data_IF_688289953970
#
_entry.id   IF_688289953970
#
_cell.length_a   1.000
_cell.length_b   1.000
_cell.length_c   1.000
_cell.angle_alpha   90.00
_cell.angle_beta   90.00
_cell.angle_gamma   90.00
#
_symmetry.space_group_name_H-M   'P 1'
#
loop_
_entity.id
_entity.type
_entity.pdbx_description
1 polymer ?
#
# COMPACT_ATOMS: atom_id res chain seq x y z
N UNK A 1 -32.15 9.35 -3.51
CA UNK A 1 -32.21 8.31 -3.87
C UNK A 1 -31.38 7.30 -3.02
N UNK A 2 -32.22 6.27 -1.78
CA UNK A 2 -31.25 5.84 -0.74
C UNK A 2 -30.26 4.49 -1.45
N UNK A 3 -30.81 4.18 -2.87
CA UNK A 3 -30.53 3.17 -3.53
C UNK A 3 -28.52 3.10 -3.58
N UNK A 4 -28.65 4.79 -4.42
CA UNK A 4 -27.57 5.16 -4.35
C UNK A 4 -26.25 5.12 -3.56
N UNK A 5 -27.17 5.60 -1.88
CA UNK A 5 -25.82 5.85 -1.29
C UNK A 5 -25.29 4.42 -0.96
N UNK A 6 -26.30 3.76 -0.97
CA UNK A 6 -25.95 1.96 -0.69
C UNK A 6 -24.68 1.67 -1.96
N UNK A 7 -25.19 1.74 -2.85
CA UNK A 7 -24.24 1.10 -4.18
C UNK A 7 -22.69 2.15 -3.33
N UNK A 8 -22.86 3.47 -3.59
CA UNK A 8 -21.34 4.48 -2.99
C UNK A 8 -20.63 3.30 -2.00
N UNK A 9 -21.57 3.32 -0.99
CA UNK A 9 -20.77 2.52 0.46
C UNK A 9 -20.32 0.65 0.00
N UNK A 10 -21.48 0.10 -0.70
CA UNK A 10 -20.40 -1.02 -1.45
C UNK A 10 -19.59 -1.05 -2.35
N UNK A 11 -19.60 0.12 -3.11
CA UNK A 11 -18.25 0.08 -4.04
C UNK A 11 -16.86 0.70 -3.50
N UNK A 12 -17.01 1.59 -2.59
CA UNK A 12 -16.15 1.44 -1.53
C UNK A 12 -15.73 0.26 -0.69
N UNK A 13 -16.71 0.00 -0.11
CA UNK A 13 -16.65 -1.31 0.95
C UNK A 13 -15.19 -1.84 0.02
N UNK A 14 -15.75 -2.45 -0.64
CA UNK A 14 -15.04 -3.67 -1.99
C UNK A 14 -13.93 -3.59 -2.37
N UNK A 15 -13.64 -1.98 -2.97
CA UNK A 15 -12.82 -1.44 -3.30
C UNK A 15 -11.64 -1.52 -2.07
N UNK A 16 -12.34 -0.98 -1.02
CA UNK A 16 -11.16 -0.93 -0.08
C UNK A 16 -10.42 -2.23 1.02
N UNK A 17 -11.44 -3.56 0.84
CA UNK A 17 -10.66 -4.92 0.78
C UNK A 17 -9.85 -5.37 -0.53
N UNK A 18 -10.41 -5.12 -1.57
CA UNK A 18 -9.28 -5.22 -2.38
C UNK A 18 -7.86 -4.59 -1.93
N UNK A 19 -8.05 -3.40 -1.70
CA UNK A 19 -6.80 -2.71 -1.65
C UNK A 19 -6.15 -3.08 -0.67
N UNK A 20 -6.32 -3.51 0.47
CA UNK A 20 -5.95 -3.82 1.96
C UNK A 20 -5.41 -5.19 1.93
N UNK A 21 -5.81 -6.23 0.93
CA UNK A 21 -5.17 -7.34 -0.19
C UNK A 21 -4.22 -7.11 -0.65
N UNK A 22 -3.86 -6.00 -1.73
CA UNK A 22 -2.85 -6.11 -2.86
C UNK A 22 -1.97 -5.09 -2.16
N UNK A 23 -2.34 -4.33 -1.19
CA UNK A 23 -1.09 -3.61 0.18
C UNK A 23 -0.68 -5.14 0.91
N UNK A 24 -1.25 -5.48 1.23
CA UNK A 24 -0.59 -7.02 2.40
C UNK A 24 0.46 -7.59 1.36
N UNK A 25 -0.21 -8.22 0.38
CA UNK A 25 0.79 -8.74 -0.60
C UNK A 25 1.89 -8.08 -1.16
N UNK A 26 1.70 -6.87 -1.20
CA UNK A 26 3.23 -5.88 -2.11
C UNK A 26 3.79 -4.84 -1.53
N UNK A 27 3.38 -4.62 -0.01
CA UNK A 27 4.02 -3.48 0.41
C UNK A 27 5.69 -4.38 0.75
N UNK A 28 6.11 -5.26 0.89
CA UNK A 28 6.99 -6.35 1.55
C UNK A 28 7.49 -7.17 0.41
N UNK A 29 6.96 -7.55 -1.12
CA UNK A 29 7.32 -8.84 -1.90
C UNK A 29 8.23 -8.02 -2.86
N UNK A 30 8.21 -6.63 -3.58
CA UNK A 30 8.66 -6.04 -4.46
C UNK A 30 10.14 -5.51 -3.82
N UNK A 31 10.26 -5.04 -2.64
CA UNK A 31 11.46 -4.57 -2.18
C UNK A 31 12.50 -5.72 -2.21
N UNK A 32 11.87 -6.89 -1.33
CA UNK A 32 12.19 -7.80 -1.09
C UNK A 32 12.68 -9.16 -1.95
N UNK A 33 12.39 -8.65 -3.24
CA UNK A 33 12.22 -9.69 -4.21
C UNK A 33 13.83 -8.72 -5.05
N UNK A 34 14.09 -7.20 -5.13
CA UNK A 34 14.96 -6.94 -5.57
C UNK A 34 16.06 -6.23 -4.74
N UNK A 35 16.11 -7.05 -3.43
CA UNK A 35 17.12 -7.00 -2.30
C UNK A 35 17.59 -7.97 -2.56
N UNK A 36 16.97 -9.31 -2.08
CA UNK A 36 17.17 -10.53 -1.91
C UNK A 36 17.21 -11.41 -2.85
N UNK A 37 18.13 -12.32 -3.20
CA UNK A 37 17.48 -13.69 -4.42
C UNK A 37 16.79 -14.57 -3.49
N UNK A 38 15.42 -14.15 -3.23
CA UNK A 38 14.14 -15.08 -2.30
C UNK A 38 13.07 -15.19 -3.35
N UNK A 39 12.41 -16.21 -3.40
CA UNK A 39 11.42 -17.12 -4.01
C UNK A 39 10.31 -16.06 -3.78
N UNK A 40 9.23 -15.85 -4.58
CA UNK A 40 8.20 -15.03 -4.68
C UNK A 40 7.87 -15.80 -3.84
N UNK A 41 7.34 -16.67 -3.15
CA UNK A 41 6.40 -17.72 -2.18
C UNK A 41 6.87 -16.90 -1.21
N UNK A 42 8.08 -16.97 -0.53
CA UNK A 42 8.65 -17.04 1.09
C UNK A 42 8.62 -15.04 1.17
N UNK A 43 8.52 -14.26 -0.37
CA UNK A 43 8.49 -12.97 -0.42
C UNK A 43 6.89 -12.48 0.36
N UNK A 44 5.72 -13.40 -0.47
CA UNK A 44 4.73 -13.32 -0.19
C UNK A 44 4.17 -13.19 1.36
N UNK A 45 4.69 -15.06 1.82
CA UNK A 45 4.69 -14.66 3.16
C UNK A 45 5.08 -14.13 4.26
N UNK A 46 6.18 -13.70 3.80
CA UNK A 46 7.24 -12.13 4.45
C UNK A 46 6.30 -11.34 4.96
N UNK A 47 5.61 -11.03 3.42
CA UNK A 47 4.83 -9.62 3.19
C UNK A 47 3.63 -9.90 3.84
N UNK A 48 3.02 -10.95 4.48
CA UNK A 48 1.56 -11.30 4.92
C UNK A 48 1.88 -11.33 6.41
N UNK A 49 3.28 -11.83 7.25
CA UNK A 49 3.47 -11.54 8.25
C UNK A 49 4.18 -10.46 8.57
N UNK A 50 4.51 -9.86 7.93
CA UNK A 50 5.03 -8.38 8.64
C UNK A 50 3.43 -7.33 8.31
N UNK A 51 2.39 -7.41 7.73
CA UNK A 51 1.00 -6.81 7.79
C UNK A 51 0.55 -7.42 9.11
N UNK A 52 0.33 -8.49 9.38
CA UNK A 52 -0.26 -9.30 10.73
C UNK A 52 1.10 -8.64 11.80
N UNK A 53 1.84 -8.64 12.20
CA UNK A 53 3.16 -7.76 12.90
C UNK A 53 2.95 -6.85 13.22
N UNK A 54 3.02 -6.01 12.58
CA UNK A 54 2.49 -4.60 12.19
C UNK A 54 1.34 -3.74 11.65
N UNK A 55 0.20 -4.29 12.13
CA UNK A 55 -1.08 -3.91 11.45
C UNK A 55 -1.20 -2.54 11.05
N UNK A 56 -1.12 -2.26 12.54
CA UNK A 56 -0.83 -0.12 12.63
C UNK A 56 0.02 0.68 11.91
N UNK A 57 1.08 0.32 12.18
CA UNK A 57 2.24 0.88 10.95
C UNK A 57 1.41 0.84 9.17
N UNK A 58 0.81 -1.14 9.07
CA UNK A 58 0.91 -0.77 7.58
C UNK A 58 -0.66 0.03 7.11
N UNK A 59 -1.45 -0.09 8.05
CA UNK A 59 -3.01 0.79 7.73
C UNK A 59 -2.67 1.94 7.86
N UNK A 60 -1.27 3.09 8.75
CA UNK A 60 -1.20 4.31 8.51
C UNK A 60 -0.35 4.49 7.23
N UNK A 61 0.52 3.44 6.80
CA UNK A 61 1.51 3.80 4.92
C UNK A 61 0.50 3.59 3.82
N UNK A 62 -0.89 2.38 4.40
CA UNK A 62 -2.20 2.28 3.45
C UNK A 62 -2.69 3.48 3.23
N UNK A 63 -2.95 4.19 4.21
CA UNK A 63 -3.43 5.67 4.53
C UNK A 63 -2.58 6.57 3.82
N UNK A 64 -1.44 6.91 4.31
CA UNK A 64 -0.51 8.15 3.41
C UNK A 64 -0.45 8.03 2.02
N UNK A 65 -0.01 6.18 1.50
CA UNK A 65 -0.24 5.79 0.11
C UNK A 65 -1.44 6.71 -0.75
N UNK A 66 -3.08 5.98 -0.14
CA UNK A 66 -3.84 6.41 -0.70
C UNK A 66 -4.32 8.01 -0.69
N UNK A 67 -4.16 8.73 0.54
CA UNK A 67 -4.20 9.78 0.45
C UNK A 67 -3.36 10.62 -0.32
N UNK A 68 -1.98 10.28 -0.41
CA UNK A 68 -1.18 11.21 -1.52
C UNK A 68 -1.47 10.92 -3.24
N UNK A 69 -2.00 9.59 -3.39
CA UNK A 69 -2.41 9.56 -4.54
C UNK A 69 -4.00 10.22 -4.61
N UNK A 70 -4.79 10.37 -3.91
CA UNK A 70 -6.25 10.89 -3.68
C UNK A 70 -5.80 12.95 -4.16
N UNK A 71 -4.86 13.37 -3.19
CA UNK A 71 -4.80 14.10 -3.66
C UNK A 71 -3.30 14.78 -4.66
N UNK A 72 -2.62 13.47 -4.88
CA UNK A 72 -1.76 14.11 -6.30
C UNK A 72 -2.86 13.88 -7.97
N UNK A 73 -3.76 13.58 -7.48
CA UNK A 73 -5.03 13.21 -9.08
C UNK A 73 -5.74 14.68 -8.85
N UNK A 74 -5.93 15.10 -7.88
CA UNK A 74 -6.95 16.60 -8.28
C UNK A 74 -5.67 17.52 -9.32
N UNK A 75 -4.91 18.27 -9.01
CA UNK A 75 -3.98 18.84 -10.37
C UNK A 75 -4.14 17.77 -11.76
N UNK A 76 -5.48 17.26 -12.28
CA UNK A 76 -4.86 16.66 -13.52
C UNK A 76 -4.08 15.58 -13.47
N UNK A 77 -3.95 14.79 -12.50
CA UNK A 77 -2.78 13.49 -12.09
C UNK A 77 -1.30 14.38 -12.77
N UNK A 78 -1.19 15.87 -12.53
CA UNK A 78 0.49 16.29 -12.30
C UNK A 78 1.28 16.31 -11.45
N UNK A 79 0.39 16.35 -9.90
CA UNK A 79 0.87 15.97 -8.57
C UNK A 79 1.55 14.75 -8.42
N UNK A 80 1.37 13.61 -9.18
CA UNK A 80 1.93 12.59 -9.36
C UNK A 80 3.06 12.29 -9.27
N UNK A 81 3.77 13.41 -10.13
CA UNK A 81 5.53 13.74 -10.34
C UNK A 81 6.21 13.99 -9.37
N UNK A 82 5.23 14.49 -8.46
CA UNK A 82 5.88 14.89 -6.94
C UNK A 82 6.10 13.50 -5.82
N UNK A 83 4.39 12.88 -6.04
CA UNK A 83 4.18 11.94 -4.97
C UNK A 83 4.40 10.62 -5.20
N UNK A 84 4.49 10.48 -6.37
CA UNK A 84 5.45 8.88 -6.79
C UNK A 84 7.04 8.91 -6.23
N UNK A 85 7.83 9.85 -6.52
CA UNK A 85 9.41 9.97 -5.93
C UNK A 85 9.19 10.21 -4.46
N UNK A 86 8.38 10.78 -3.95
CA UNK A 86 8.20 11.07 -2.17
C UNK A 86 7.55 9.48 -2.09
N UNK A 87 6.72 8.80 -2.34
CA UNK A 87 6.22 7.66 -1.78
C UNK A 87 6.92 6.45 -1.94
N UNK A 88 8.47 6.41 -3.28
CA UNK A 88 9.50 5.63 -3.41
C UNK A 88 10.33 5.51 -2.36
N UNK A 89 10.53 7.30 -1.93
CA UNK A 89 11.67 7.35 -0.77
C UNK A 89 11.41 6.76 0.14
N UNK A 90 10.07 7.26 0.98
CA UNK A 90 9.61 6.56 2.00
C UNK A 90 9.25 5.23 1.88
N UNK A 91 8.88 4.57 1.02
CA UNK A 91 8.73 3.09 1.14
C UNK A 91 10.07 2.52 0.97
N UNK A 92 11.22 2.89 0.33
CA UNK A 92 12.58 2.50 0.91
C UNK A 92 13.01 2.51 2.32
N UNK A 93 12.37 3.49 2.49
CA UNK A 93 12.69 3.80 4.62
C UNK A 93 11.68 3.03 5.38
N UNK A 94 10.59 2.49 5.02
CA UNK A 94 9.92 1.32 5.74
C UNK A 94 10.71 0.25 5.80
N UNK A 95 11.22 -0.17 4.60
CA UNK A 95 11.60 -1.30 4.16
C UNK A 95 12.81 -1.63 4.66
N UNK A 96 13.90 -0.83 5.05
CA UNK A 96 14.81 -0.60 5.87
C UNK A 96 15.19 -0.79 7.10
N UNK A 97 13.84 -0.26 7.52
CA UNK A 97 13.11 -0.34 9.27
C UNK A 97 12.72 -1.51 9.43
N UNK A 98 12.04 -2.60 8.79
CA UNK A 98 11.09 -3.74 8.85
C UNK A 98 11.95 -4.35 8.53
N UNK A 99 13.51 -4.83 8.18
CA UNK A 99 14.09 -6.33 7.75
C UNK A 99 15.79 -5.79 8.03
N UNK A 100 15.93 -4.71 8.88
CA UNK A 100 17.21 -3.96 9.08
C UNK A 100 17.25 -4.21 10.82
N UNK A 101 16.26 -5.20 11.75
CA UNK A 101 15.60 -5.37 12.65
C UNK A 101 15.60 -7.06 12.92
#
# INVERSE_FOLDING_TARGET
TSSGWAMIGLGVGVGFLFALLVLAISVVSFPLLLDREVGVDTAVLTSIQAVFRNPVAMAAWGLIVTGGLVVGSIPFLLGLVIVMPVLGHATWHLYRRVVAN
#
